data_IF_964937009109
#
_entry.id   IF_964937009109
#
_cell.length_a   1.000
_cell.length_b   1.000
_cell.length_c   1.000
_cell.angle_alpha   90.00
_cell.angle_beta   90.00
_cell.angle_gamma   90.00
#
_symmetry.space_group_name_H-M   'P 1'
#
loop_
_entity.id
_entity.type
_entity.pdbx_description
1 polymer ?
#
# COMPACT_ATOMS: atom_id res chain seq x y z
N UNK A 1 12.14 -60.68 64.30
CA UNK A 1 10.94 -59.73 63.66
C UNK A 1 12.33 -58.58 63.68
N UNK A 2 12.85 -58.72 62.88
CA UNK A 2 13.91 -57.84 62.09
C UNK A 2 14.47 -57.47 60.46
N UNK A 3 13.62 -58.24 59.76
CA UNK A 3 13.44 -58.26 58.06
C UNK A 3 12.58 -57.38 57.47
N UNK A 4 11.30 -57.01 58.18
CA UNK A 4 10.37 -55.48 57.76
C UNK A 4 11.02 -54.37 57.40
N UNK A 5 11.73 -53.81 58.31
CA UNK A 5 12.25 -52.23 58.18
C UNK A 5 13.10 -52.36 57.28
N UNK A 6 14.09 -53.35 56.81
CA UNK A 6 15.02 -52.96 55.60
C UNK A 6 14.77 -52.85 54.48
N UNK A 7 13.42 -53.76 53.99
CA UNK A 7 12.57 -53.54 53.02
C UNK A 7 11.93 -52.01 52.30
N UNK A 8 11.21 -51.87 53.28
CA UNK A 8 10.72 -50.45 53.24
C UNK A 8 11.63 -49.41 52.99
N UNK A 9 13.11 -49.26 53.51
CA UNK A 9 13.88 -48.28 52.94
C UNK A 9 14.58 -48.33 51.69
N UNK A 10 14.43 -49.89 50.98
CA UNK A 10 14.52 -50.23 49.32
C UNK A 10 13.86 -49.30 48.59
N UNK A 11 12.44 -49.93 49.30
CA UNK A 11 11.05 -49.55 48.66
C UNK A 11 11.16 -48.00 48.29
N UNK A 12 11.58 -47.68 49.48
CA UNK A 12 11.29 -46.00 49.28
C UNK A 12 12.05 -45.65 48.48
N UNK A 13 13.47 -45.52 48.37
CA UNK A 13 14.79 -45.20 47.66
C UNK A 13 14.10 -45.63 46.05
N UNK A 14 13.81 -46.52 45.79
CA UNK A 14 13.21 -46.89 44.29
C UNK A 14 12.18 -46.01 43.74
N UNK A 15 11.13 -45.99 44.82
CA UNK A 15 10.09 -45.12 44.59
C UNK A 15 10.90 -43.59 44.34
N UNK A 16 11.41 -42.99 45.25
CA UNK A 16 12.24 -41.37 44.74
C UNK A 16 12.62 -41.44 43.45
N UNK A 17 13.71 -42.80 42.94
CA UNK A 17 14.17 -42.83 41.58
C UNK A 17 13.63 -42.36 40.68
N UNK A 18 12.55 -43.64 40.62
CA UNK A 18 11.49 -43.64 40.02
C UNK A 18 10.50 -42.26 39.52
N UNK A 19 10.51 -41.64 40.44
CA UNK A 19 9.63 -40.75 40.06
C UNK A 19 10.88 -39.64 40.11
N UNK A 20 11.66 -38.99 40.77
CA UNK A 20 12.61 -37.87 39.48
C UNK A 20 12.87 -38.60 38.11
N UNK A 21 13.34 -39.23 37.96
CA UNK A 21 13.38 -39.84 36.69
C UNK A 21 11.69 -39.91 35.81
N UNK A 22 10.96 -39.90 36.17
CA UNK A 22 9.28 -39.79 35.42
C UNK A 22 9.17 -38.31 35.36
N UNK A 23 9.51 -37.47 36.75
CA UNK A 23 9.85 -36.07 36.52
C UNK A 23 10.30 -35.54 35.23
N UNK A 24 11.59 -35.85 35.70
CA UNK A 24 12.57 -35.00 34.41
C UNK A 24 12.40 -36.02 32.91
N UNK A 25 11.91 -36.29 32.39
CA UNK A 25 11.45 -37.08 30.93
C UNK A 25 10.08 -36.12 30.86
N UNK A 26 9.52 -35.92 31.92
CA UNK A 26 7.97 -34.98 31.81
C UNK A 26 8.67 -33.50 31.49
N UNK A 27 9.88 -33.05 32.18
CA UNK A 27 10.34 -32.07 31.63
C UNK A 27 11.14 -31.68 30.33
N UNK A 28 12.16 -32.87 30.57
CA UNK A 28 12.44 -32.60 28.79
C UNK A 28 11.28 -32.47 27.54
N UNK A 29 10.28 -33.66 27.86
CA UNK A 29 9.55 -33.84 26.97
C UNK A 29 8.37 -32.31 26.77
N UNK A 30 8.29 -31.48 27.80
CA UNK A 30 7.36 -30.32 27.78
C UNK A 30 8.54 -29.51 27.21
N UNK A 31 9.64 -29.51 27.94
CA UNK A 31 10.51 -28.31 26.83
C UNK A 31 10.51 -28.17 25.25
N UNK A 32 10.79 -29.56 25.10
CA UNK A 32 10.84 -29.85 23.41
C UNK A 32 9.40 -29.54 22.67
N UNK A 33 8.33 -29.95 23.25
CA UNK A 33 7.16 -29.86 22.62
C UNK A 33 6.68 -27.91 22.56
N UNK A 34 7.44 -27.11 23.67
CA UNK A 34 7.31 -25.82 23.58
C UNK A 34 8.27 -25.05 22.82
N UNK A 35 9.65 -25.44 22.36
CA UNK A 35 10.57 -25.36 21.47
C UNK A 35 9.80 -25.83 20.10
N UNK A 36 9.43 -26.72 19.89
CA UNK A 36 9.08 -26.77 18.66
C UNK A 36 7.66 -26.29 18.29
N UNK A 37 5.92 -25.81 19.04
CA UNK A 37 5.81 -24.59 19.10
C UNK A 37 6.39 -23.44 18.79
N UNK A 38 7.02 -22.94 19.36
CA UNK A 38 7.59 -21.66 19.29
C UNK A 38 8.01 -21.39 17.84
N UNK A 39 8.98 -22.56 17.12
CA UNK A 39 9.40 -22.76 15.92
C UNK A 39 8.77 -22.44 14.89
N UNK A 40 7.57 -23.26 14.96
CA UNK A 40 6.47 -23.52 13.84
C UNK A 40 5.67 -22.20 14.16
N UNK A 41 5.54 -21.73 15.25
CA UNK A 41 4.59 -20.28 15.16
C UNK A 41 5.84 -19.44 14.83
N UNK A 42 6.53 -19.08 14.78
CA UNK A 42 7.36 -18.10 14.09
C UNK A 42 7.68 -18.44 12.56
N UNK A 43 7.83 -19.74 12.75
CA UNK A 43 8.05 -19.76 10.74
C UNK A 43 7.06 -19.54 10.40
N UNK A 44 5.64 -19.43 10.70
CA UNK A 44 4.74 -19.60 10.29
C UNK A 44 3.89 -17.65 10.31
N UNK A 45 4.49 -17.37 11.12
CA UNK A 45 4.43 -15.71 11.15
C UNK A 45 5.18 -15.01 9.92
N UNK A 46 6.22 -15.50 9.54
CA UNK A 46 7.55 -15.32 8.67
C UNK A 46 6.76 -15.59 7.59
N UNK A 47 6.52 -17.01 7.29
CA UNK A 47 6.10 -17.02 5.89
C UNK A 47 4.62 -16.11 5.36
N UNK A 48 3.61 -16.19 7.07
CA UNK A 48 2.58 -15.12 6.36
C UNK A 48 3.02 -13.46 6.00
N UNK A 49 3.85 -13.21 6.82
CA UNK A 49 4.18 -11.80 6.54
C UNK A 49 5.13 -11.77 5.33
N UNK A 50 5.48 -12.61 4.57
CA UNK A 50 6.64 -12.78 3.17
C UNK A 50 5.46 -12.70 2.28
N UNK A 51 4.33 -13.68 2.15
CA UNK A 51 3.02 -13.39 1.95
C UNK A 51 2.15 -12.21 1.36
N UNK A 52 2.39 -11.60 2.31
CA UNK A 52 1.44 -10.35 2.48
C UNK A 52 2.20 -9.52 1.70
N UNK A 53 3.78 -9.23 2.13
CA UNK A 53 4.73 -8.63 1.07
C UNK A 53 4.40 -8.20 0.12
N UNK A 54 4.84 -10.14 -0.45
CA UNK A 54 4.79 -10.00 -1.81
C UNK A 54 2.99 -9.29 -2.48
N UNK A 55 2.21 -9.52 -2.20
CA UNK A 55 0.70 -9.54 -2.32
C UNK A 55 0.57 -8.03 -2.68
N UNK A 56 1.15 -7.24 -1.58
CA UNK A 56 1.09 -5.76 -1.73
C UNK A 56 2.35 -5.61 -2.81
N UNK A 57 3.26 -6.19 -2.35
CA UNK A 57 3.90 -5.24 -4.09
C UNK A 57 3.27 -5.79 -5.15
N UNK A 58 2.85 -6.85 -5.52
CA UNK A 58 2.14 -7.31 -6.98
C UNK A 58 0.67 -6.42 -6.83
N UNK A 59 0.21 -6.09 -5.55
CA UNK A 59 -1.08 -4.83 -5.64
C UNK A 59 -0.78 -3.85 -6.12
N UNK A 60 0.60 -3.00 -5.50
CA UNK A 60 0.83 -1.43 -6.00
C UNK A 60 1.52 -1.57 -7.25
N UNK A 61 2.08 -2.84 -8.07
CA UNK A 61 2.70 -2.54 -9.34
C UNK A 61 1.11 -2.53 -9.96
N UNK A 62 0.53 -3.46 -9.77
CA UNK A 62 -1.04 -3.27 -10.69
C UNK A 62 -1.40 -1.94 -10.69
N UNK A 63 -1.74 -1.44 -9.69
CA UNK A 63 -2.07 -0.06 -9.49
C UNK A 63 -1.49 0.88 -10.48
N UNK A 64 -0.03 0.87 -10.23
CA UNK A 64 1.07 1.59 -10.90
C UNK A 64 0.63 1.61 -12.48
N UNK A 65 0.33 0.23 -13.03
CA UNK A 65 0.22 -0.16 -14.62
C UNK A 65 -1.05 0.61 -15.31
N UNK A 66 -1.72 0.30 -14.35
CA UNK A 66 -3.46 0.56 -14.90
C UNK A 66 -3.30 2.03 -14.47
N UNK A 67 -3.08 2.76 -13.87
CA UNK A 67 -2.49 4.32 -13.63
C UNK A 67 -1.78 4.87 -14.52
N UNK A 68 -1.07 4.51 -14.75
CA UNK A 68 0.20 4.96 -16.25
C UNK A 68 -0.78 4.60 -17.38
N UNK A 69 -1.08 3.52 -17.86
CA UNK A 69 -2.67 2.77 -19.02
C UNK A 69 -3.73 4.27 -18.61
N UNK A 70 -4.00 4.59 -17.72
CA UNK A 70 -5.84 5.52 -17.68
C UNK A 70 -5.10 6.67 -18.17
N UNK A 71 -3.31 7.02 -17.65
CA UNK A 71 -2.95 8.35 -17.64
C UNK A 71 -2.67 8.83 -19.45
N UNK A 72 -1.91 7.71 -19.70
CA UNK A 72 -1.93 7.53 -21.17
C UNK A 72 -2.85 7.80 -22.22
N UNK A 73 -3.94 7.26 -21.50
CA UNK A 73 -5.20 7.12 -22.45
C UNK A 73 -5.26 8.88 -22.68
N UNK A 74 -5.58 9.37 -21.12
CA UNK A 74 -6.00 10.97 -20.77
C UNK A 74 -5.09 11.63 -22.15
N UNK A 75 -3.89 11.46 -22.22
CA UNK A 75 -3.24 12.27 -23.22
C UNK A 75 -3.25 12.16 -24.50
N UNK A 76 -4.07 11.09 -25.06
CA UNK A 76 -4.05 10.70 -26.41
C UNK A 76 -5.63 11.21 -26.60
N UNK A 77 -6.49 11.39 -25.47
CA UNK A 77 -7.38 12.42 -26.09
C UNK A 77 -7.81 13.36 -26.70
N UNK A 78 -8.42 13.80 -27.71
CA UNK A 78 -8.01 14.93 -28.62
C UNK A 78 -8.22 16.25 -27.71
N UNK A 79 -9.45 16.32 -26.80
CA UNK A 79 -9.58 17.40 -26.28
C UNK A 79 -8.96 17.79 -25.22
N UNK A 80 -8.15 17.04 -24.47
CA UNK A 80 -6.85 17.02 -23.45
C UNK A 80 -5.61 17.79 -24.56
N UNK A 81 -5.12 17.00 -26.02
CA UNK A 81 -4.26 17.94 -27.38
C UNK A 81 -4.38 18.93 -26.92
N UNK A 82 -5.87 19.50 -27.47
CA UNK A 82 -6.57 20.81 -27.90
C UNK A 82 -6.44 21.88 -27.06
N UNK A 83 -6.72 21.24 -25.81
CA UNK A 83 -6.35 21.99 -24.25
C UNK A 83 -5.11 22.73 -24.30
N UNK A 84 -4.01 21.58 -24.67
CA UNK A 84 -2.38 22.11 -24.71
C UNK A 84 -2.13 23.49 -25.83
N UNK A 85 -2.49 23.71 -26.85
CA UNK A 85 -3.10 24.53 -27.84
C UNK A 85 -3.25 25.77 -27.58
N UNK A 86 -1.78 26.91 -28.07
CA UNK A 86 -2.49 28.26 -28.03
C UNK A 86 -3.39 28.76 -28.14
N UNK A 87 -4.61 28.30 -28.79
CA UNK A 87 -6.07 28.98 -28.74
C UNK A 87 -6.74 28.43 -28.14
N UNK A 88 -6.62 27.42 -26.95
CA UNK A 88 -7.14 26.25 -26.30
C UNK A 88 -8.82 26.31 -26.81
N UNK A 89 -9.32 25.58 -25.31
CA UNK A 89 -10.86 24.79 -26.03
C UNK A 89 -11.83 25.94 -26.36
N UNK A 90 -12.96 25.31 -26.98
CA UNK A 90 -14.31 26.32 -27.32
C UNK A 90 -14.36 25.82 -25.62
N UNK A 91 -16.15 26.37 -25.51
CA UNK A 91 -16.63 26.74 -24.35
C UNK A 91 -17.54 25.12 -23.89
N UNK A 92 -18.08 24.55 -25.36
CA UNK A 92 -18.48 23.42 -25.07
C UNK A 92 -17.57 22.42 -25.22
N UNK A 93 -16.14 22.55 -25.40
CA UNK A 93 -15.45 21.41 -25.70
C UNK A 93 -14.84 21.39 -23.62
N UNK A 94 -14.72 22.23 -23.07
CA UNK A 94 -14.71 22.47 -21.39
C UNK A 94 -15.14 21.85 -20.87
N UNK A 95 -16.94 21.71 -21.20
CA UNK A 95 -17.67 21.15 -20.39
C UNK A 95 -17.55 19.77 -20.80
N UNK A 96 -17.12 19.06 -22.30
CA UNK A 96 -16.94 17.83 -22.28
C UNK A 96 -15.29 17.33 -21.63
N UNK A 97 -14.98 17.60 -21.80
CA UNK A 97 -13.71 18.18 -20.88
C UNK A 97 -13.79 17.39 -19.47
N UNK A 98 -14.44 18.49 -18.99
CA UNK A 98 -14.87 18.58 -17.36
C UNK A 98 -15.69 16.79 -17.22
N UNK A 99 -16.51 16.50 -17.73
CA UNK A 99 -17.37 15.60 -18.08
C UNK A 99 -16.62 14.36 -18.19
N UNK A 100 -16.07 13.98 -19.11
CA UNK A 100 -14.78 12.78 -19.15
C UNK A 100 -13.71 12.74 -17.92
N UNK A 101 -13.28 13.77 -17.24
CA UNK A 101 -13.13 13.84 -16.07
C UNK A 101 -13.39 13.47 -14.65
N UNK A 102 -14.97 13.66 -15.18
CA UNK A 102 -15.97 13.20 -13.93
C UNK A 102 -16.31 12.12 -13.73
N UNK A 103 -15.82 11.31 -15.07
CA UNK A 103 -16.51 9.61 -15.49
C UNK A 103 -15.01 9.02 -15.61
N UNK A 104 -13.96 9.38 -15.45
CA UNK A 104 -12.69 8.63 -15.59
C UNK A 104 -12.60 8.04 -13.66
N UNK A 105 -12.78 6.85 -13.61
CA UNK A 105 -12.76 6.18 -12.74
C UNK A 105 -11.76 4.66 -12.30
N UNK A 106 -10.74 5.23 -11.58
CA UNK A 106 -9.98 3.91 -11.37
C UNK A 106 -10.19 3.64 -9.64
N UNK A 107 -10.72 2.30 -8.90
CA UNK A 107 -11.62 2.03 -8.03
C UNK A 107 -10.59 2.69 -6.89
N UNK A 108 -9.31 2.67 -6.80
CA UNK A 108 -8.19 2.93 -5.77
C UNK A 108 -8.24 4.55 -5.84
N UNK A 109 -8.47 4.89 -6.70
CA UNK A 109 -8.08 6.45 -6.99
C UNK A 109 -9.28 7.16 -6.02
N UNK A 110 -8.91 8.05 -5.29
CA UNK A 110 -9.90 8.98 -4.43
C UNK A 110 -10.46 10.12 -4.78
N UNK A 111 -9.47 11.12 -5.55
CA UNK A 111 -9.35 11.85 -6.30
C UNK A 111 -8.28 12.28 -7.40
N UNK A 112 -8.74 13.13 -8.42
CA UNK A 112 -7.58 13.67 -9.49
C UNK A 112 -7.83 14.93 -9.98
N UNK A 113 -6.94 15.41 -10.78
CA UNK A 113 -7.42 16.85 -11.69
C UNK A 113 -6.78 16.79 -12.53
N UNK A 114 -6.94 17.65 -13.71
CA UNK A 114 -6.13 17.70 -14.82
C UNK A 114 -5.94 19.41 -14.88
N UNK A 115 -5.04 20.16 -15.46
CA UNK A 115 -4.65 21.41 -15.63
C UNK A 115 -3.89 21.51 -17.05
N UNK A 116 -4.95 22.78 -17.27
CA UNK A 116 -4.31 22.81 -18.77
C UNK A 116 -3.39 23.80 -19.05
N UNK A 117 -2.81 24.43 -20.16
CA UNK A 117 -1.74 25.30 -20.50
C UNK A 117 -2.52 26.86 -20.08
N UNK A 118 -3.91 26.80 -19.81
CA UNK A 118 -4.40 28.23 -19.52
C UNK A 118 -4.68 28.50 -17.67
N UNK A 119 -4.62 27.37 -16.81
CA UNK A 119 -5.12 26.84 -15.58
C UNK A 119 -6.42 26.82 -15.55
N UNK A 120 -6.63 26.01 -16.55
CA UNK A 120 -8.35 25.61 -15.87
C UNK A 120 -7.98 24.16 -15.36
N UNK A 121 -8.71 24.15 -14.63
CA UNK A 121 -8.69 22.57 -13.53
C UNK A 121 -9.99 22.19 -13.88
N UNK A 122 -9.67 20.68 -14.13
CA UNK A 122 -11.01 19.49 -14.20
C UNK A 122 -10.05 18.61 -13.62
N UNK A 123 -11.49 18.31 -12.40
CA UNK A 123 -11.42 17.26 -11.39
C UNK A 123 -12.71 16.48 -11.33
N UNK A 124 -12.54 15.54 -10.04
CA UNK A 124 -13.70 14.54 -9.85
C UNK A 124 -14.71 15.66 -9.33
N UNK A 125 -16.05 15.27 -9.94
CA UNK A 125 -17.59 16.57 -9.61
C UNK A 125 -17.42 16.84 -7.84
N UNK A 126 -16.77 16.48 -7.28
CA UNK A 126 -16.48 16.76 -5.56
C UNK A 126 -15.76 17.66 -5.13
N UNK A 127 -14.60 17.89 -5.88
CA UNK A 127 -13.04 18.82 -5.72
C UNK A 127 -13.28 19.98 -6.41
N UNK A 128 -13.17 21.50 -5.15
CA UNK A 128 -13.47 22.60 -5.24
C UNK A 128 -11.63 22.93 -5.95
N UNK A 129 -10.78 22.10 -6.73
CA UNK A 129 -10.05 22.61 -6.52
C UNK A 129 -8.96 23.47 -7.65
N UNK A 130 -8.27 24.65 -7.40
CA UNK A 130 -8.48 25.36 -8.26
C UNK A 130 -7.06 26.22 -8.83
N UNK A 131 -6.63 26.30 -9.69
CA UNK A 131 -5.10 26.17 -10.30
C UNK A 131 -4.16 26.87 -9.12
N UNK A 132 -4.78 27.82 -8.47
CA UNK A 132 -3.15 28.60 -7.28
C UNK A 132 -3.47 27.25 -6.05
N UNK A 133 -4.82 26.50 -6.04
CA UNK A 133 -4.33 25.02 -4.49
C UNK A 133 -3.41 23.86 -5.57
N UNK A 134 -3.57 24.00 -6.68
CA UNK A 134 -2.21 23.23 -7.66
C UNK A 134 -0.93 23.71 -7.42
N UNK A 135 -0.57 24.92 -7.87
CA UNK A 135 0.74 26.19 -7.22
C UNK A 135 0.85 25.98 -6.26
N UNK A 136 0.12 26.41 -5.39
CA UNK A 136 0.33 26.46 -3.61
C UNK A 136 0.91 24.91 -3.28
N UNK A 137 0.08 23.78 -3.65
CA UNK A 137 1.13 22.47 -3.09
C UNK A 137 2.06 22.22 -3.18
N UNK A 138 2.86 22.71 -4.31
CA UNK A 138 4.00 22.88 -4.56
C UNK A 138 4.64 20.98 -5.09
N UNK A 139 3.05 20.28 -5.50
CA UNK A 139 3.51 19.14 -6.32
C UNK A 139 4.02 19.73 -7.86
N UNK A 140 5.07 20.09 -8.25
CA UNK A 140 5.19 20.62 -9.55
C UNK A 140 6.89 20.41 -9.05
N UNK A 141 7.34 20.27 -7.70
CA UNK A 141 8.78 19.93 -7.32
C UNK A 141 9.07 18.35 -7.35
N UNK A 142 7.79 17.92 -7.17
CA UNK A 142 7.87 15.90 -7.18
C UNK A 142 7.97 15.49 -8.32
N UNK A 143 7.08 16.37 -9.39
CA UNK A 143 7.36 15.69 -11.07
C UNK A 143 8.63 15.82 -11.54
N UNK A 144 9.17 17.21 -11.31
CA UNK A 144 10.86 17.07 -11.40
C UNK A 144 10.36 17.72 -13.13
N UNK A 145 11.52 17.84 -13.97
CA UNK A 145 12.00 18.22 -15.32
C UNK A 145 11.52 16.62 -16.46
N UNK A 146 11.50 15.65 -15.97
CA UNK A 146 10.95 14.53 -16.94
C UNK A 146 9.02 14.33 -17.14
N UNK A 147 9.21 14.85 -18.25
CA UNK A 147 7.92 15.03 -18.81
C UNK A 147 7.50 13.67 -19.69
N UNK A 148 7.79 12.35 -19.34
CA UNK A 148 7.43 11.48 -20.39
C UNK A 148 7.50 10.15 -19.38
N UNK A 149 7.21 10.18 -17.51
CA UNK A 149 6.92 9.35 -16.50
C UNK A 149 6.36 9.95 -15.83
N UNK A 150 5.38 8.84 -15.16
CA UNK A 150 4.43 8.74 -14.34
C UNK A 150 5.34 8.71 -12.95
N UNK A 151 5.13 9.69 -12.38
CA UNK A 151 5.95 9.82 -10.64
C UNK A 151 4.92 9.74 -9.83
N UNK A 152 5.24 8.87 -8.67
CA UNK A 152 4.82 8.67 -7.38
C UNK A 152 5.41 9.14 -6.26
N UNK A 153 4.76 9.95 -5.41
CA UNK A 153 5.38 10.66 -4.51
C UNK A 153 4.70 10.69 -3.01
N UNK A 154 4.89 11.12 -1.91
CA UNK A 154 3.76 10.25 -0.61
C UNK A 154 4.05 12.27 -0.23
N UNK A 155 3.11 12.63 0.17
CA UNK A 155 3.00 13.82 0.28
C UNK A 155 1.80 14.63 1.54
N UNK A 156 1.78 15.27 1.89
CA UNK A 156 0.46 15.83 2.94
C UNK A 156 0.06 16.45 1.56
N UNK A 157 -1.82 15.81 2.02
CA UNK A 157 -2.77 16.09 1.04
C UNK A 157 -3.07 17.72 1.61
N UNK A 158 -2.47 18.21 0.54
CA UNK A 158 -3.44 20.11 0.59
C UNK A 158 -3.98 20.43 -0.54
N UNK A 159 -4.61 19.61 -1.44
CA UNK A 159 -5.18 19.42 -2.55
C UNK A 159 -6.60 19.39 -2.87
N UNK A 160 -6.87 18.67 -2.41
CA UNK A 160 -7.84 17.45 -1.87
C UNK A 160 -8.78 17.22 -0.53
N UNK A 161 -8.31 17.94 0.09
CA UNK A 161 -8.62 18.39 1.55
C UNK A 161 -8.96 17.57 2.78
N UNK A 162 -8.27 16.33 2.66
CA UNK A 162 -7.57 15.00 3.55
C UNK A 162 -7.15 15.48 4.51
N UNK A 163 -6.09 16.90 4.40
CA UNK A 163 -5.40 17.16 5.46
C UNK A 163 -4.25 16.15 6.10
N UNK A 164 -4.35 14.74 5.36
CA UNK A 164 -3.20 13.87 5.68
C UNK A 164 -2.75 13.33 4.88
N UNK A 165 -1.49 12.61 4.92
CA UNK A 165 -0.32 12.39 3.97
C UNK A 165 -1.36 11.36 2.93
N UNK A 166 -1.39 11.24 1.50
CA UNK A 166 -1.29 10.50 0.60
C UNK A 166 -0.39 10.29 -0.24
N UNK A 167 -0.41 9.04 -0.81
CA UNK A 167 0.41 8.68 -1.82
C UNK A 167 -0.13 9.63 -3.42
N UNK A 168 0.23 10.65 -3.74
CA UNK A 168 -0.16 10.78 -5.54
C UNK A 168 0.49 10.35 -6.47
N UNK A 169 0.34 10.26 -7.34
CA UNK A 169 0.55 9.98 -8.83
C UNK A 169 0.26 11.10 -9.57
N UNK A 170 0.83 11.46 -10.50
CA UNK A 170 1.38 12.91 -11.26
C UNK A 170 2.42 12.11 -12.77
N UNK A 171 1.88 12.96 -13.97
CA UNK A 171 2.82 13.30 -14.70
C UNK A 171 2.44 14.76 -15.57
N UNK A 172 3.39 15.39 -16.35
CA UNK A 172 3.26 16.51 -17.44
C UNK A 172 2.68 15.56 -18.33
N UNK A 173 1.59 16.06 -19.03
CA UNK A 173 0.91 16.16 -20.51
C UNK A 173 1.52 17.14 -21.52
N UNK A 174 2.32 16.48 -22.26
CA UNK A 174 2.70 17.36 -23.57
C UNK A 174 1.88 16.95 -25.03
N UNK A 175 1.80 18.05 -25.93
CA UNK A 175 1.19 18.16 -26.95
C UNK A 175 2.12 17.43 -27.75
N UNK A 176 1.60 16.42 -28.72
CA UNK A 176 1.90 15.92 -29.42
C UNK A 176 2.11 16.60 -31.06
N UNK A 177 1.84 17.48 -30.99
CA UNK A 177 2.16 18.73 -32.34
C UNK A 177 3.63 19.45 -32.16
#
# INVERSE_FOLDING_TARGET
>A
MKKSKKRSGIQKRYLKYTAALLGLALLLSSFGVVLSVRNRLTNSIVDKYEFLTERMGLTLENMYQQTDEATAECILYDDVQESLQTQGLENVKHIALSKYFAYIGLDYVADYCYVDNKGNVYSRSYSDVTYQDVEESGFRRYLGDEYSRTKWFWAKDTLFGTDDYALFIGRYVRSLE
#
